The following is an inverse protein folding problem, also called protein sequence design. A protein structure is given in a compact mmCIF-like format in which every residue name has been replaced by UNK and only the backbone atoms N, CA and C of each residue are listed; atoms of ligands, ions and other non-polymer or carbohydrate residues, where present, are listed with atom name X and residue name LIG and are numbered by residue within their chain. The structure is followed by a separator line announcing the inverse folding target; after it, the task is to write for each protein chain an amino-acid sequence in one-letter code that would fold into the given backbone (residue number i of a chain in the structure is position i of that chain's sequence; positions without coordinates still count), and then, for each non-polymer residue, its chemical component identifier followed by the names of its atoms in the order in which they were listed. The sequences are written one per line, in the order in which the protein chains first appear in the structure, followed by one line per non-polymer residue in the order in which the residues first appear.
data_IF_749967130627
#
_entry.id   IF_749967130627
#
_cell.length_a   1.000
_cell.length_b   1.000
_cell.length_c   1.000
_cell.angle_alpha   90.00
_cell.angle_beta   90.00
_cell.angle_gamma   90.00
#
_symmetry.space_group_name_H-M   'P 1'
#
loop_
_entity.id
_entity.type
_entity.pdbx_description
1 polymer ?
#
# COMPACT_ATOMS: atom_id res chain seq x y z
N UNK A 1 10.71 -2.40 24.30
CA UNK A 1 9.26 -2.23 23.51
C UNK A 1 9.07 -2.86 22.68
N UNK A 2 9.95 -2.34 21.40
CA UNK A 2 9.53 -2.20 19.94
C UNK A 2 9.46 -3.97 19.49
N UNK A 3 11.07 -4.59 20.48
CA UNK A 3 10.75 -6.06 20.71
C UNK A 3 9.74 -6.65 20.34
N UNK A 4 8.73 -6.37 21.46
CA UNK A 4 7.71 -7.03 21.75
C UNK A 4 6.68 -7.09 20.76
N UNK A 5 6.46 -5.77 20.36
CA UNK A 5 5.59 -5.35 18.52
C UNK A 5 6.32 -6.54 17.33
N UNK A 6 7.64 -6.48 17.18
CA UNK A 6 8.32 -6.94 16.39
C UNK A 6 7.83 -8.66 16.39
N UNK A 7 7.95 -9.28 17.59
CA UNK A 7 7.40 -10.61 17.53
C UNK A 7 6.48 -10.89 17.68
N UNK A 8 5.36 -9.93 17.51
CA UNK A 8 3.88 -10.16 17.59
C UNK A 8 3.40 -9.94 16.04
N UNK A 9 4.29 -8.71 15.43
CA UNK A 9 4.24 -8.87 13.81
C UNK A 9 4.76 -9.75 13.05
N UNK A 10 6.02 -10.26 13.72
CA UNK A 10 6.68 -11.38 12.98
C UNK A 10 5.64 -12.64 12.74
N UNK A 11 5.22 -12.93 13.92
CA UNK A 11 4.57 -13.80 14.01
C UNK A 11 3.29 -13.70 12.93
N UNK A 12 2.72 -12.93 12.68
CA UNK A 12 1.48 -12.57 12.21
C UNK A 12 1.97 -12.45 10.35
N UNK A 13 3.50 -12.49 10.16
CA UNK A 13 3.52 -12.27 8.72
C UNK A 13 3.17 -13.44 7.98
N UNK A 14 3.32 -14.65 8.46
CA UNK A 14 3.88 -16.07 7.68
C UNK A 14 1.91 -16.80 7.12
N UNK A 15 0.88 -15.53 8.12
CA UNK A 15 -0.41 -15.85 7.95
C UNK A 15 -1.01 -15.23 6.64
N UNK A 16 -0.36 -13.92 6.86
CA UNK A 16 -0.93 -12.79 5.79
C UNK A 16 0.04 -13.55 4.28
N UNK A 17 1.00 -13.95 4.43
CA UNK A 17 1.74 -14.11 2.83
C UNK A 17 1.01 -15.87 2.81
N UNK A 18 0.95 -16.93 3.40
CA UNK A 18 0.10 -17.93 2.93
C UNK A 18 -1.53 -17.36 2.60
N UNK A 19 -2.12 -16.03 3.07
CA UNK A 19 -3.47 -16.03 2.42
C UNK A 19 -3.47 -15.19 1.43
N UNK A 20 -2.63 -14.47 1.18
CA UNK A 20 -1.92 -13.42 -0.28
C UNK A 20 -1.75 -14.78 -1.40
N UNK A 21 -0.76 -15.44 -0.71
CA UNK A 21 -0.76 -16.97 -1.76
C UNK A 21 -1.90 -17.73 -2.41
N UNK A 22 -2.65 -18.00 -1.55
CA UNK A 22 -3.81 -18.42 -1.64
C UNK A 22 -4.76 -17.86 -2.42
N UNK A 23 -4.80 -16.64 -2.05
CA UNK A 23 -5.91 -15.57 -3.14
C UNK A 23 -5.08 -15.16 -4.73
N UNK A 24 -3.83 -15.29 -4.50
CA UNK A 24 -2.98 -15.21 -5.99
C UNK A 24 -3.66 -16.69 -6.81
N UNK A 25 -3.27 -18.09 -5.95
CA UNK A 25 -3.53 -18.79 -6.88
C UNK A 25 -5.26 -19.10 -7.82
N UNK A 26 -6.23 -17.96 -7.38
CA UNK A 26 -7.70 -17.94 -7.70
C UNK A 26 -7.69 -16.95 -8.76
N UNK A 27 -6.96 -15.99 -8.96
CA UNK A 27 -6.78 -14.92 -9.80
C UNK A 27 -6.65 -15.21 -10.97
N UNK A 28 -7.57 -15.33 -12.11
CA UNK A 28 -7.59 -15.47 -13.41
C UNK A 28 -6.44 -15.44 -14.72
N UNK A 29 -6.13 -14.42 -14.22
CA UNK A 29 -5.34 -13.78 -15.15
C UNK A 29 -3.40 -14.60 -14.86
N UNK A 30 -2.75 -15.35 -15.67
CA UNK A 30 -1.41 -16.24 -15.04
C UNK A 30 -0.29 -15.60 -14.99
N UNK A 31 0.04 -14.24 -16.01
CA UNK A 31 0.90 -13.19 -15.70
C UNK A 31 1.33 -12.53 -14.43
N UNK A 32 0.37 -11.92 -14.20
CA UNK A 32 0.42 -11.46 -12.61
C UNK A 32 0.27 -12.38 -11.65
N UNK A 33 -0.54 -13.45 -11.82
CA UNK A 33 -0.39 -14.74 -11.03
C UNK A 33 0.81 -15.38 -10.12
N UNK A 34 1.62 -15.69 -11.75
CA UNK A 34 2.88 -16.21 -11.22
C UNK A 34 3.65 -14.95 -11.08
N UNK A 35 3.70 -14.09 -11.37
CA UNK A 35 4.69 -12.89 -10.49
C UNK A 35 4.52 -12.52 -9.14
N UNK A 36 3.41 -12.49 -8.44
CA UNK A 36 2.30 -12.61 -6.84
C UNK A 36 3.26 -13.44 -6.17
N UNK A 37 3.03 -14.85 -7.05
CA UNK A 37 3.83 -15.68 -6.00
C UNK A 37 5.38 -15.37 -5.69
N UNK A 38 5.52 -15.45 -6.87
CA UNK A 38 7.23 -15.24 -6.86
C UNK A 38 7.67 -14.25 -5.90
N UNK A 39 6.93 -13.07 -6.14
CA UNK A 39 7.21 -12.00 -4.99
C UNK A 39 7.14 -12.83 -3.48
N UNK A 40 6.03 -13.55 -3.18
CA UNK A 40 5.78 -14.00 -2.30
C UNK A 40 6.58 -14.94 -1.61
N UNK A 41 7.12 -15.93 -2.50
CA UNK A 41 8.30 -16.89 -2.20
C UNK A 41 9.98 -15.82 -2.06
N UNK A 42 10.29 -14.71 -2.50
CA UNK A 42 11.24 -13.77 -2.18
C UNK A 42 11.07 -13.34 -1.41
N UNK A 43 9.92 -12.61 -1.01
CA UNK A 43 9.67 -11.76 0.43
C UNK A 43 9.96 -13.19 1.56
N UNK A 44 9.28 -14.57 1.64
CA UNK A 44 9.60 -15.68 2.54
C UNK A 44 10.97 -15.78 2.68
N UNK A 45 11.66 -15.88 1.58
CA UNK A 45 13.18 -15.86 1.21
C UNK A 45 14.19 -15.06 2.19
N UNK A 46 13.30 -13.74 2.65
CA UNK A 46 13.99 -12.62 3.14
C UNK A 46 14.41 -11.79 2.12
N UNK A 47 14.40 -12.18 0.93
CA UNK A 47 14.64 -10.74 -0.01
C UNK A 47 13.61 -9.76 -0.41
N UNK A 48 14.48 -8.76 -0.26
CA UNK A 48 13.18 -7.23 -0.84
C UNK A 48 13.06 -7.10 -2.25
N UNK A 49 11.66 -7.13 -2.42
CA UNK A 49 10.98 -7.09 -3.75
C UNK A 49 11.27 -5.39 -4.67
N UNK A 50 11.83 -5.42 -5.61
CA UNK A 50 11.74 -4.65 -6.29
C UNK A 50 10.99 -3.25 -6.64
N UNK A 51 11.15 -2.65 -6.54
CA UNK A 51 9.67 -1.01 -6.59
C UNK A 51 9.05 -1.53 -7.77
N UNK A 52 9.79 -2.15 -9.21
CA UNK A 52 9.15 -1.86 -10.24
C UNK A 52 8.23 -3.19 -10.53
N UNK A 53 8.41 -4.73 -9.58
CA UNK A 53 7.95 -5.82 -9.33
C UNK A 53 6.88 -5.31 -8.46
N UNK A 54 6.90 -4.48 -7.78
CA UNK A 54 5.73 -4.00 -6.90
C UNK A 54 4.56 -3.40 -7.72
N UNK A 55 5.07 -2.20 -8.27
CA UNK A 55 4.06 -1.76 -9.63
C UNK A 55 3.67 -2.45 -10.29
N UNK A 56 3.79 -3.50 -10.97
CA UNK A 56 3.36 -4.37 -11.68
C UNK A 56 2.28 -5.47 -11.25
N UNK A 57 2.52 -5.73 -10.00
CA UNK A 57 0.83 -6.27 -9.10
C UNK A 57 0.13 -4.91 -8.85
N UNK A 58 0.25 -3.99 -8.70
CA UNK A 58 -0.55 -3.07 -8.39
C UNK A 58 -2.11 -3.31 -8.95
N UNK A 59 -2.25 -3.80 -10.02
CA UNK A 59 -3.59 -3.29 -10.21
C UNK A 59 -4.62 -4.77 -9.43
N UNK A 60 -4.20 -5.75 -9.22
CA UNK A 60 -3.97 -7.08 -8.81
C UNK A 60 -4.74 -6.82 -7.56
N UNK A 61 -4.41 -5.44 -6.69
CA UNK A 61 -5.04 -4.74 -5.33
C UNK A 61 -6.16 -4.19 -5.88
N UNK A 62 -6.82 -3.77 -6.63
CA UNK A 62 -7.65 -2.94 -7.22
C UNK A 62 -8.74 -3.46 -8.41
N UNK A 63 -10.14 -3.46 -7.57
CA UNK A 63 -11.17 -4.44 -7.95
C UNK A 63 -11.06 -5.90 -8.14
N UNK A 64 -10.56 -6.42 -7.36
CA UNK A 64 -10.09 -8.20 -7.58
C UNK A 64 -9.51 -8.71 -6.00
N UNK A 65 -10.27 -9.67 -6.35
CA UNK A 65 -10.37 -10.63 -5.07
C UNK A 65 -9.00 -10.24 -4.13
N UNK A 66 -7.88 -9.66 -4.12
CA UNK A 66 -7.07 -9.15 -3.56
C UNK A 66 -7.64 -7.68 -3.12
N UNK A 67 -8.58 -7.10 -3.32
CA UNK A 67 -8.72 -5.96 -2.62
C UNK A 67 -9.52 -5.64 -1.35
N UNK A 68 -9.16 -4.99 -0.45
CA UNK A 68 -9.35 -5.27 0.75
C UNK A 68 -10.84 -5.39 1.18
N UNK A 69 -12.02 -5.13 0.47
CA UNK A 69 -13.43 -5.63 0.34
C UNK A 69 -13.66 -6.85 0.40
N UNK A 70 -13.06 -7.50 -0.56
CA UNK A 70 -12.84 -9.14 -1.08
C UNK A 70 -12.07 -9.67 -0.57
N UNK A 71 -11.05 -9.21 0.43
CA UNK A 71 -10.15 -10.23 1.25
C UNK A 71 -11.13 -10.78 2.93
N UNK A 72 -10.81 -12.12 2.77
CA UNK A 72 -11.36 -12.74 3.87
C UNK A 72 -11.11 -12.12 5.02
N UNK A 73 -12.05 -12.38 5.81
CA UNK A 73 -11.77 -12.04 7.60
C UNK A 73 -10.43 -12.38 8.28
N UNK A 74 -9.93 -13.49 7.65
CA UNK A 74 -8.86 -13.84 8.56
C UNK A 74 -7.59 -13.63 8.05
N UNK A 75 -7.63 -13.05 6.72
CA UNK A 75 -6.79 -12.26 6.45
C UNK A 75 -6.72 -10.91 6.89
N UNK A 76 -7.62 -10.44 6.81
CA UNK A 76 -7.98 -8.69 7.42
C UNK A 76 -7.16 -8.96 8.86
N UNK A 77 -7.60 -9.79 9.14
CA UNK A 77 -7.22 -9.92 11.10
C UNK A 77 -5.90 -10.24 10.90
N UNK A 78 -4.84 -10.79 10.13
CA UNK A 78 -3.96 -10.91 10.26
C UNK A 78 -2.50 -9.77 9.85
N UNK A 79 -3.86 -8.66 8.87
CA UNK A 79 -2.91 -7.71 8.35
C UNK A 79 -3.49 -6.30 9.58
N UNK A 80 -4.25 -6.58 10.63
CA UNK A 80 -4.70 -5.67 11.29
C UNK A 80 -3.66 -5.97 12.70
N UNK A 81 -3.19 -7.38 12.76
CA UNK A 81 -2.04 -7.50 13.94
C UNK A 81 -0.92 -7.11 13.34
N UNK A 82 -0.38 -7.42 11.97
CA UNK A 82 0.69 -6.80 11.64
C UNK A 82 1.00 -4.99 11.97
N UNK A 83 -0.68 -4.33 11.63
CA UNK A 83 -0.58 -2.81 11.94
C UNK A 83 -0.92 -2.35 13.31
N UNK A 84 -0.57 -3.83 14.27
CA UNK A 84 -1.09 -3.21 15.48
C UNK A 84 -2.56 -2.72 16.01
N UNK A 85 -3.62 -3.36 14.93
CA UNK A 85 -4.79 -2.85 15.35
C UNK A 85 -5.20 -3.86 16.33
N UNK A 86 -6.59 -3.48 17.01
CA UNK A 86 -7.05 -4.34 17.38
C UNK A 86 -7.76 -5.89 17.00
N UNK A 87 -7.59 -6.86 17.13
CA UNK A 87 -8.00 -8.28 16.09
C UNK A 87 -9.58 -8.86 16.30
N UNK A 88 -9.85 -8.35 17.68
CA UNK A 88 -10.81 -8.91 17.96
C UNK A 88 -12.17 -8.11 17.56
N UNK A 89 -12.01 -7.38 16.69
CA UNK A 89 -13.80 -6.48 15.87
C UNK A 89 -13.89 -6.99 14.96
N UNK A 90 -15.16 -7.13 14.82
CA UNK A 90 -15.77 -7.83 13.54
C UNK A 90 -15.06 -6.95 11.98
N UNK A 91 -15.29 -8.15 11.05
CA UNK A 91 -14.40 -8.01 9.65
C UNK A 91 -14.56 -6.85 9.18
N UNK A 92 -15.90 -5.96 9.15
CA UNK A 92 -16.08 -4.68 8.42
C UNK A 92 -15.54 -3.71 9.24
N UNK A 93 -15.45 -3.58 10.59
CA UNK A 93 -15.27 -2.73 11.49
C UNK A 93 -13.07 -2.57 11.64
N UNK A 94 -12.74 -3.98 11.09
CA UNK A 94 -11.08 -4.58 11.22
C UNK A 94 -11.03 -3.44 9.33
N UNK A 95 -11.76 -4.05 8.83
CA UNK A 95 -11.57 -3.06 7.30
C UNK A 95 -11.52 -1.30 7.58
N UNK A 96 -12.43 -0.84 8.17
CA UNK A 96 -12.25 0.52 8.20
C UNK A 96 -11.43 0.83 8.90
N UNK A 97 -10.47 0.31 10.05
CA UNK A 97 -9.47 0.74 10.63
C UNK A 97 -8.20 0.81 10.10
N UNK A 98 -8.15 -0.30 9.29
CA UNK A 98 -7.15 -0.73 8.36
C UNK A 98 -6.68 0.67 7.00
N UNK A 99 -8.50 0.95 6.58
CA UNK A 99 -8.56 1.43 6.14
C UNK A 99 -7.82 3.38 6.24
N UNK A 100 -8.33 3.63 7.47
CA UNK A 100 -8.30 4.75 7.74
C UNK A 100 -6.55 5.33 8.29
N UNK A 101 -5.91 3.75 9.12
CA UNK A 101 -4.79 3.23 9.32
C UNK A 101 -3.45 3.68 7.80
N UNK A 102 -3.85 3.23 6.49
CA UNK A 102 -3.20 3.22 5.33
C UNK A 102 -3.46 4.85 5.10
N UNK A 103 -4.75 5.86 5.03
CA UNK A 103 -4.88 6.29 5.06
C UNK A 103 -3.56 7.85 5.85
N UNK A 104 -3.51 7.66 7.36
CA UNK A 104 -2.76 8.37 7.78
C UNK A 104 -1.41 8.19 7.52
N UNK A 105 -0.75 6.71 7.07
CA UNK A 105 0.24 6.77 6.63
C UNK A 105 0.12 7.71 5.66
N UNK A 106 -0.32 7.70 4.49
CA UNK A 106 -0.08 8.27 3.22
C UNK A 106 -0.42 9.89 3.25
N UNK A 107 -1.18 10.66 4.33
CA UNK A 107 -0.89 11.57 4.73
C UNK A 107 0.13 12.21 5.72
N UNK A 108 1.12 11.15 6.39
CA UNK A 108 2.50 11.19 6.60
C UNK A 108 3.57 10.93 5.77
N UNK A 109 3.21 10.49 4.53
CA UNK A 109 4.26 10.21 3.19
C UNK A 109 4.15 11.53 2.44
N UNK A 110 2.76 12.34 2.17
CA UNK A 110 2.80 13.33 1.64
C UNK A 110 3.74 14.61 2.64
N UNK A 111 3.30 14.39 3.64
CA UNK A 111 3.85 15.48 4.92
C UNK A 111 5.54 15.32 4.33
N UNK A 112 6.18 14.21 4.64
CA UNK A 112 7.66 13.64 4.50
C UNK A 112 8.34 14.02 3.26
N UNK A 113 6.92 13.99 2.10
CA UNK A 113 7.48 14.43 0.75
C UNK A 113 7.66 15.88 0.79
N UNK A 114 7.11 16.82 1.56
CA UNK A 114 7.45 18.27 1.66
C UNK A 114 8.24 18.87 2.41
N UNK A 115 8.49 18.16 3.81
CA UNK A 115 9.57 18.20 4.20
C UNK A 115 11.10 18.22 3.90
N UNK A 116 11.08 16.49 3.26
CA UNK A 116 12.26 16.04 3.02
C UNK A 116 13.01 15.65 4.33
N UNK A 117 13.35 14.20 3.53
CA UNK A 117 13.90 13.45 4.66
C UNK A 117 15.37 13.69 5.57
N UNK A 118 15.79 14.94 4.73
CA UNK A 118 16.77 15.33 5.16
C UNK A 118 17.37 16.22 6.32
N UNK A 119 15.80 16.69 7.02
CA UNK A 119 15.60 17.34 7.84
C UNK A 119 14.84 16.39 9.17
N UNK A 120 14.74 14.81 8.83
CA UNK A 120 14.80 13.90 10.03
C UNK A 120 15.89 13.56 11.00
N UNK A 121 15.68 13.29 12.34
CA UNK A 121 16.48 12.92 13.19
C UNK A 121 16.68 11.20 12.96
N UNK A 122 17.55 11.12 13.45
CA UNK A 122 18.10 9.15 13.22
C UNK A 122 16.95 8.48 14.02
N UNK A 123 16.34 8.73 15.13
CA UNK A 123 15.29 8.15 16.22
C UNK A 123 14.01 8.54 15.22
N UNK A 124 13.53 9.63 14.01
CA UNK A 124 12.65 9.74 13.52
C UNK A 124 12.23 9.12 12.35
N UNK A 125 13.53 9.18 11.52
CA UNK A 125 13.89 7.72 10.56
C UNK A 125 13.47 6.26 10.80
N UNK A 126 13.75 5.86 11.90
CA UNK A 126 13.60 4.59 12.23
C UNK A 126 12.02 4.24 12.89
N UNK A 127 11.57 5.16 13.50
CA UNK A 127 9.92 4.93 13.66
C UNK A 127 9.18 5.35 12.17
N UNK A 128 9.54 6.05 11.30
CA UNK A 128 9.18 6.48 10.35
C UNK A 128 9.31 4.91 9.38
N UNK A 129 10.41 4.45 9.29
CA UNK A 129 10.46 3.49 8.82
C UNK A 129 9.68 1.65 9.65
N UNK A 130 9.24 2.07 10.87
CA UNK A 130 8.97 0.82 11.62
C UNK A 130 7.49 1.47 11.42
N UNK A 131 6.80 2.45 11.50
CA UNK A 131 5.07 2.57 11.27
C UNK A 131 5.07 2.23 9.95
N UNK A 132 5.85 1.55 8.72
CA UNK A 132 5.86 1.26 7.30
C UNK A 132 6.10 -0.30 7.07
N UNK A 133 6.26 -0.86 8.63
CA UNK A 133 6.28 -2.43 8.23
C UNK A 133 7.78 -2.59 8.70
N UNK A 134 9.03 -1.93 8.25
CA UNK A 134 10.19 -2.45 8.02
C UNK A 134 11.17 -2.25 9.55
N UNK A 135 11.67 -3.63 9.91
CA UNK A 135 12.10 -3.53 11.18
C UNK A 135 13.76 -2.90 11.01
N UNK A 136 14.27 -1.56 11.54
CA UNK A 136 15.27 -1.09 11.45
C UNK A 136 15.90 -0.92 12.66
N UNK A 137 15.84 -1.79 13.35
CA UNK A 137 16.76 -2.64 14.53
C UNK A 137 18.06 -2.50 14.51
N UNK A 138 18.67 -3.22 13.12
CA UNK A 138 20.18 -3.47 12.54
C UNK A 138 20.04 -3.21 11.21
N UNK A 139 19.41 -2.15 11.07
CA UNK A 139 19.67 -1.39 9.80
C UNK A 139 20.39 -0.14 9.48
N UNK A 140 21.78 0.46 9.37
CA UNK A 140 22.41 1.72 9.47
C UNK A 140 21.18 2.81 8.79
N UNK A 141 21.74 4.34 9.08
CA UNK A 141 20.69 5.56 8.64
C UNK A 141 20.71 5.87 7.49
N UNK A 142 21.69 5.05 6.49
CA UNK A 142 21.54 5.56 4.84
C UNK A 142 20.71 4.32 4.51
N UNK A 143 20.95 3.12 4.89
CA UNK A 143 19.81 2.05 4.32
C UNK A 143 18.61 2.10 4.54
N UNK A 144 18.29 2.89 6.13
CA UNK A 144 16.69 3.30 6.33
C UNK A 144 15.89 4.24 5.43
N UNK A 145 17.19 5.30 5.26
CA UNK A 145 16.67 6.38 4.18
C UNK A 145 16.14 6.12 3.04
N UNK A 146 17.15 5.46 2.14
CA UNK A 146 17.23 4.75 1.22
C UNK A 146 15.90 3.37 0.86
N UNK A 147 15.50 2.90 2.14
CA UNK A 147 14.69 2.61 2.05
C UNK A 147 13.14 3.44 2.10
N UNK A 148 12.85 4.35 2.82
CA UNK A 148 12.42 5.35 2.97
C UNK A 148 12.12 6.25 1.99
N UNK A 149 13.21 6.55 0.92
CA UNK A 149 13.11 6.82 -0.64
C UNK A 149 12.50 6.35 -1.42
N UNK A 150 12.39 4.49 -1.41
CA UNK A 150 12.26 3.59 -2.13
C UNK A 150 10.45 3.32 -1.73
N UNK A 151 9.68 3.86 -0.19
CA UNK A 151 8.57 3.44 0.28
C UNK A 151 7.99 4.96 0.00
N UNK A 152 8.15 6.28 0.07
CA UNK A 152 8.02 7.09 -0.80
C UNK A 152 7.38 7.41 -2.14
N UNK A 153 8.43 6.72 -3.10
CA UNK A 153 8.29 6.41 -4.09
C UNK A 153 7.21 5.60 -4.75
N UNK A 154 6.74 4.53 -4.29
CA UNK A 154 6.42 3.63 -4.26
C UNK A 154 4.82 4.64 -4.22
N UNK A 155 4.79 5.19 -2.91
CA UNK A 155 3.34 5.34 -2.41
C UNK A 155 2.81 6.42 -3.00
N UNK A 156 3.52 7.56 -3.80
CA UNK A 156 3.33 8.31 -4.63
C UNK A 156 2.49 7.97 -5.83
N UNK A 157 3.30 6.74 -6.61
CA UNK A 157 3.36 5.96 -7.93
C UNK A 157 1.95 5.67 -7.29
N UNK A 158 1.32 5.04 -6.45
CA UNK A 158 0.18 4.44 -5.96
C UNK A 158 -1.09 5.35 -5.89
N UNK A 159 -0.89 6.69 -5.50
CA UNK A 159 -1.49 7.67 -5.38
C UNK A 159 -2.08 8.33 -6.93
N UNK A 160 -1.09 8.28 -7.52
CA UNK A 160 -1.73 8.55 -9.05
C UNK A 160 -2.67 7.54 -9.66
N UNK A 161 -2.60 6.65 -9.49
CA UNK A 161 -3.45 5.56 -10.35
C UNK A 161 -4.70 5.60 -9.23
N UNK A 162 -5.12 6.37 -8.11
CA UNK A 162 -6.76 6.37 -7.70
C UNK A 162 -6.99 7.57 -8.13
N UNK A 163 -6.35 8.47 -8.89
CA UNK A 163 -6.81 9.98 -9.49
C UNK A 163 -7.30 9.68 -10.66
N UNK A 164 -7.12 8.44 -11.39
CA UNK A 164 -7.66 8.40 -12.91
C UNK A 164 -9.04 7.98 -13.19
N UNK A 165 -9.94 7.87 -11.95
CA UNK A 165 -11.22 7.39 -12.22
C UNK A 165 -12.02 8.01 -11.84
N UNK A 166 -11.74 9.80 -11.92
CA UNK A 166 -12.80 10.46 -12.58
C UNK A 166 -12.56 11.13 -13.73
N UNK A 167 -12.96 11.00 -15.31
CA UNK A 167 -13.11 11.70 -15.83
C UNK A 167 -14.02 12.72 -15.55
N UNK A 168 -13.54 14.31 -16.10
CA UNK A 168 -14.36 15.03 -16.13
C UNK A 168 -15.63 14.76 -17.86
N UNK A 169 -16.66 14.33 -17.15
CA UNK A 169 -17.98 14.13 -18.28
C UNK A 169 -17.57 15.92 -19.22
N UNK A 170 -17.80 15.54 -20.23
CA UNK A 170 -17.59 16.49 -21.74
C UNK A 170 -18.60 17.53 -21.14
N UNK A 171 -17.87 19.03 -20.95
CA UNK A 171 -19.02 20.51 -21.65
C UNK A 171 -19.15 20.33 -22.97
N UNK A 172 -20.24 19.31 -22.86
CA UNK A 172 -21.81 19.77 -24.24
C UNK A 172 -22.09 20.76 -23.76
N UNK A 173 -22.41 22.10 -24.33
CA UNK A 173 -22.79 23.21 -23.67
C UNK A 173 -23.12 24.22 -25.32
N UNK A 174 -22.42 24.16 -26.43
CA UNK A 174 -22.74 25.01 -27.29
C UNK A 174 -22.64 26.46 -27.06
N UNK A 175 -22.28 26.95 -28.12
CA UNK A 175 -21.42 28.22 -28.37
C UNK A 175 -22.32 28.78 -28.76
N UNK A 176 -23.04 30.49 -28.30
CA UNK A 176 -23.82 31.11 -29.14
C UNK A 176 -23.02 32.02 -29.81
N UNK A 177 -23.03 32.53 -31.43
CA UNK A 177 -22.81 33.80 -31.86
C UNK A 177 -24.18 33.40 -33.04
N UNK A 178 -25.18 34.25 -33.11
CA UNK A 178 -25.48 35.44 -33.61
C UNK A 178 -24.95 35.04 -35.32
N UNK A 179 -25.85 35.88 -35.87
CA UNK A 179 -26.50 36.64 -37.22
C UNK A 179 -26.78 36.64 -38.12
N UNK A 180 -28.42 37.42 -38.47
CA UNK A 180 -29.33 37.69 -39.82
C UNK A 180 -28.61 37.61 -40.81
N UNK A 181 -30.10 37.98 -41.44
CA UNK A 181 -30.52 38.24 -42.58
C UNK A 181 -29.78 37.93 -43.77
N UNK A 182 -30.66 38.04 -45.23
CA UNK A 182 -31.16 37.96 -46.42
C UNK A 182 -31.73 36.80 -47.35
N UNK A 183 -32.46 36.26 -47.52
CA UNK A 183 -33.24 36.87 -48.78
C UNK A 183 -34.78 36.42 -47.91
#
# INVERSE_FOLDING_TARGET
FLDAYDSIRRGSYPAVLRSLALAARSLPEPRPRHLLQQLCAQVQGGARPHLAQLLAVRSLFSGSLLALNELRGEHVRALSQVLFLTPHLPAFFLRHRLRSHVLEIRQLDQALLQLGLGQLSEEELRAACYLRGLNSTHLGRAECRAWLEQWLRLSCELQGTSGRGRAPEASLGNFGVTGGSFV
#
